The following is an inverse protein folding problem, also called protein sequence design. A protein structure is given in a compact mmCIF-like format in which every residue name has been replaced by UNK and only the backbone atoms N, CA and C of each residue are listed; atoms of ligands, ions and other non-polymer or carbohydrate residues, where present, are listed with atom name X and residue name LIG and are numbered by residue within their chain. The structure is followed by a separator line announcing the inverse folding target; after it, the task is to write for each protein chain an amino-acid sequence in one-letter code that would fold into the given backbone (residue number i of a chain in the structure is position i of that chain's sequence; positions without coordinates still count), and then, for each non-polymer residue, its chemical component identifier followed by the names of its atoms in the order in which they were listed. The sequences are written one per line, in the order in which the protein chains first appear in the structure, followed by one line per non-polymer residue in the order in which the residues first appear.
data_IF_603113423904
#
_entry.id   IF_603113423904
#
_cell.length_a   1.000
_cell.length_b   1.000
_cell.length_c   1.000
_cell.angle_alpha   90.00
_cell.angle_beta   90.00
_cell.angle_gamma   90.00
#
_symmetry.space_group_name_H-M   'P 1'
#
loop_
_entity.id
_entity.type
_entity.pdbx_description
1 polymer ?
#
# COMPACT_ATOMS: atom_id res chain seq x y z
N UNK A 1 -2.65 22.58 -52.29
CA UNK A 1 -2.03 22.02 -53.00
C UNK A 1 -1.74 20.56 -52.28
N UNK A 2 -1.76 19.20 -52.87
CA UNK A 2 -1.13 17.98 -52.14
C UNK A 2 0.04 17.67 -52.62
N UNK A 3 0.75 17.35 -51.25
CA UNK A 3 1.53 16.25 -51.67
C UNK A 3 1.40 15.07 -50.95
N UNK A 4 1.27 13.82 -51.38
CA UNK A 4 2.07 12.52 -51.07
C UNK A 4 3.55 12.29 -50.91
N UNK A 5 4.11 12.05 -49.59
CA UNK A 5 4.95 11.31 -49.05
C UNK A 5 4.64 10.17 -48.93
N UNK A 6 5.46 9.09 -49.89
CA UNK A 6 5.41 7.74 -49.53
C UNK A 6 6.97 7.31 -48.51
N UNK A 7 6.73 6.54 -47.56
CA UNK A 7 7.74 6.56 -46.75
C UNK A 7 8.18 4.91 -47.39
N UNK A 8 9.57 4.49 -47.43
CA UNK A 8 10.36 3.60 -47.64
C UNK A 8 10.74 3.39 -46.06
N UNK A 9 11.25 1.76 -45.94
CA UNK A 9 12.06 2.19 -44.54
C UNK A 9 13.71 2.30 -44.34
N UNK A 10 14.19 2.54 -44.01
CA UNK A 10 15.33 2.55 -43.04
C UNK A 10 16.78 3.31 -43.67
N UNK A 11 17.09 4.05 -42.75
CA UNK A 11 18.47 4.90 -42.60
C UNK A 11 18.71 5.48 -42.09
N UNK A 12 19.59 6.00 -40.84
CA UNK A 12 19.52 7.61 -40.03
C UNK A 12 20.89 8.16 -41.35
N UNK A 13 20.28 9.31 -40.97
CA UNK A 13 21.73 10.41 -41.64
C UNK A 13 21.29 11.88 -40.72
N UNK A 14 22.37 11.87 -40.18
CA UNK A 14 23.34 13.10 -39.77
C UNK A 14 23.30 14.46 -40.84
N UNK A 15 22.75 15.34 -40.93
CA UNK A 15 23.64 16.87 -41.48
C UNK A 15 23.26 17.92 -40.29
N UNK A 16 25.00 18.53 -39.89
CA UNK A 16 25.02 19.30 -39.29
C UNK A 16 24.79 20.54 -40.11
N UNK A 17 24.73 21.97 -39.80
CA UNK A 17 25.51 22.78 -39.79
C UNK A 17 25.11 23.75 -38.36
N UNK A 18 25.60 24.62 -37.74
CA UNK A 18 25.48 25.94 -36.65
C UNK A 18 24.38 26.76 -36.94
N UNK A 19 23.45 27.52 -35.65
CA UNK A 19 23.45 28.02 -34.76
C UNK A 19 21.99 27.86 -35.10
N UNK A 20 21.02 28.43 -34.00
CA UNK A 20 19.98 28.63 -33.07
C UNK A 20 18.95 27.12 -32.78
N UNK A 21 18.47 26.74 -31.29
CA UNK A 21 17.72 26.00 -31.28
C UNK A 21 17.15 25.05 -31.76
N UNK A 22 17.02 23.68 -31.49
CA UNK A 22 16.57 22.53 -32.24
C UNK A 22 15.32 22.17 -31.40
N UNK A 23 14.28 22.39 -31.81
CA UNK A 23 12.92 21.17 -31.33
C UNK A 23 13.04 19.81 -31.93
N UNK A 24 12.54 19.36 -31.03
CA UNK A 24 12.53 17.80 -31.19
C UNK A 24 10.44 17.28 -31.17
N UNK A 25 9.95 16.84 -32.61
CA UNK A 25 8.91 15.97 -32.71
C UNK A 25 8.89 14.76 -32.57
N UNK A 26 8.64 14.04 -31.41
CA UNK A 26 8.51 12.39 -31.67
C UNK A 26 6.81 12.28 -31.83
N UNK A 27 6.90 11.85 -32.74
CA UNK A 27 5.02 10.84 -33.29
C UNK A 27 4.91 9.77 -32.93
N UNK A 28 4.29 9.22 -32.06
CA UNK A 28 4.01 7.85 -31.26
C UNK A 28 2.56 8.06 -31.04
N UNK A 29 1.39 7.61 -31.70
CA UNK A 29 0.29 6.66 -31.89
C UNK A 29 -0.38 8.28 -31.71
N UNK A 30 -0.50 9.36 -32.59
CA UNK A 30 -1.53 10.61 -32.69
C UNK A 30 -0.91 11.42 -31.98
N UNK A 31 -0.07 11.35 -30.87
CA UNK A 31 -0.25 12.90 -29.99
C UNK A 31 0.98 13.69 -30.10
N UNK A 32 1.20 14.70 -30.08
CA UNK A 32 2.30 15.51 -29.76
C UNK A 32 3.01 15.52 -28.25
N UNK A 33 4.00 15.64 -27.89
CA UNK A 33 4.72 16.06 -26.54
C UNK A 33 6.47 16.72 -27.30
N UNK A 34 6.06 18.08 -26.16
CA UNK A 34 7.20 18.72 -25.82
C UNK A 34 8.38 18.65 -24.44
N UNK A 35 9.30 18.86 -24.59
CA UNK A 35 10.11 18.35 -23.36
C UNK A 35 11.46 19.37 -23.83
N UNK A 36 11.71 20.32 -23.00
CA UNK A 36 12.99 20.94 -22.89
C UNK A 36 13.99 20.10 -21.88
N UNK A 37 15.13 20.15 -22.75
CA UNK A 37 16.54 20.58 -21.91
C UNK A 37 17.64 21.42 -21.86
N UNK A 38 18.19 21.11 -21.09
CA UNK A 38 19.37 22.00 -20.22
C UNK A 38 20.75 21.24 -20.83
N UNK A 39 21.64 21.72 -21.20
CA UNK A 39 22.94 20.86 -21.35
C UNK A 39 23.96 21.92 -21.00
N UNK A 40 24.46 21.95 -19.97
CA UNK A 40 25.76 22.68 -18.78
C UNK A 40 26.92 21.34 -19.61
N UNK A 41 28.04 22.27 -20.54
CA UNK A 41 29.78 21.79 -20.33
C UNK A 41 30.28 22.95 -20.25
N UNK A 42 31.50 22.09 -19.57
CA UNK A 42 32.26 23.41 -19.43
C UNK A 42 33.61 22.27 -18.56
N UNK A 43 34.40 21.83 -19.47
CA UNK A 43 35.47 22.19 -19.73
C UNK A 43 36.93 21.83 -19.07
N UNK A 44 38.29 20.90 -19.73
CA UNK A 44 38.52 20.36 -18.74
C UNK A 44 39.97 21.71 -18.94
N UNK A 45 40.96 21.91 -17.69
CA UNK A 45 42.20 22.58 -17.91
C UNK A 45 43.30 21.40 -17.40
N UNK A 46 44.48 21.58 -18.39
CA UNK A 46 46.08 20.79 -17.83
C UNK A 46 46.43 21.39 -16.10
N UNK A 47 47.39 19.99 -15.76
CA UNK A 47 48.72 20.12 -15.93
C UNK A 47 49.03 20.60 -13.78
N UNK A 48 49.58 19.09 -13.70
CA UNK A 48 50.50 18.84 -12.79
C UNK A 48 50.99 17.86 -12.03
N UNK A 49 52.17 16.71 -12.83
CA UNK A 49 52.80 15.66 -12.26
C UNK A 49 53.39 16.33 -11.07
N UNK A 50 53.06 15.22 -10.07
CA UNK A 50 54.36 14.76 -9.12
C UNK A 50 53.96 13.43 -8.51
N UNK A 51 55.09 12.33 -8.73
CA UNK A 51 55.32 10.80 -8.04
C UNK A 51 55.44 11.29 -6.82
N UNK A 52 54.46 10.51 -5.57
CA UNK A 52 55.38 10.03 -4.19
C UNK A 52 54.46 8.50 -4.36
N UNK A 53 55.91 7.44 -4.92
CA UNK A 53 55.44 6.42 -4.19
C UNK A 53 56.01 5.72 -3.19
N UNK A 54 55.23 4.68 -2.28
CA UNK A 54 55.71 4.20 -1.10
C UNK A 54 55.01 4.96 0.57
N UNK A 55 53.80 5.01 0.83
CA UNK A 55 54.39 4.03 2.44
C UNK A 55 53.13 3.02 2.36
N UNK A 56 53.92 2.33 3.00
CA UNK A 56 52.86 1.32 3.41
C UNK A 56 52.02 0.59 4.69
N UNK A 57 50.96 0.19 4.38
CA UNK A 57 50.30 -0.51 5.40
C UNK A 57 50.21 -0.57 6.54
N UNK A 58 48.95 0.28 7.18
CA UNK A 58 48.08 -0.27 8.28
C UNK A 58 47.16 0.41 8.89
N UNK A 59 46.50 -0.52 9.10
CA UNK A 59 44.89 -0.30 9.63
C UNK A 59 43.55 -0.62 8.26
N UNK A 60 43.26 -1.73 8.36
CA UNK A 60 42.18 -1.70 8.08
C UNK A 60 41.44 -2.58 9.55
N UNK A 61 40.32 -1.25 10.03
CA UNK A 61 39.66 -1.94 11.52
C UNK A 61 39.22 -0.35 11.65
N UNK A 62 38.12 0.31 11.35
CA UNK A 62 37.01 1.08 11.66
C UNK A 62 36.29 1.84 10.87
N UNK A 63 35.82 0.87 10.14
CA UNK A 63 34.67 1.81 9.26
C UNK A 63 33.11 1.14 8.81
N UNK A 64 32.73 0.41 10.00
CA UNK A 64 31.38 -0.21 10.20
C UNK A 64 30.24 0.27 11.33
N UNK A 65 30.69 1.61 11.98
CA UNK A 65 29.68 2.15 13.08
C UNK A 65 29.34 3.36 12.49
N UNK A 66 29.99 4.15 11.42
CA UNK A 66 29.50 5.64 11.37
C UNK A 66 28.05 5.89 10.38
N UNK A 67 27.66 4.73 9.36
CA UNK A 67 26.09 4.76 8.56
C UNK A 67 25.30 4.22 9.70
N UNK A 68 25.09 3.14 10.64
CA UNK A 68 23.75 3.43 11.27
C UNK A 68 23.64 3.92 12.26
N UNK A 69 23.82 5.12 12.60
CA UNK A 69 24.02 6.44 13.60
C UNK A 69 22.59 7.33 12.97
N UNK A 70 23.02 7.51 11.32
CA UNK A 70 22.64 8.57 11.27
C UNK A 70 21.37 8.59 10.78
N UNK A 71 20.49 7.25 10.22
CA UNK A 71 19.57 7.37 9.72
C UNK A 71 18.73 7.12 11.14
N UNK A 72 19.03 6.18 12.40
CA UNK A 72 18.35 6.10 13.52
C UNK A 72 18.02 7.27 14.06
N UNK A 73 19.02 8.39 14.34
CA UNK A 73 18.75 9.86 14.81
C UNK A 73 17.71 10.56 14.45
N UNK A 74 17.47 10.31 12.89
CA UNK A 74 16.36 11.65 12.30
C UNK A 74 15.05 11.13 13.24
N UNK A 75 14.62 9.85 12.78
CA UNK A 75 13.15 9.34 13.16
C UNK A 75 13.10 9.70 14.68
N UNK A 76 14.26 9.64 15.92
CA UNK A 76 14.17 9.76 17.08
C UNK A 76 14.20 11.07 17.57
N UNK A 77 14.57 11.64 16.62
CA UNK A 77 15.05 13.48 17.12
C UNK A 77 13.48 13.61 16.97
N UNK A 78 12.71 13.00 15.66
CA UNK A 78 11.44 13.63 15.16
C UNK A 78 9.89 13.46 16.14
N UNK A 79 10.59 12.30 16.67
CA UNK A 79 9.63 11.54 18.14
C UNK A 79 10.29 12.58 19.69
N UNK A 80 11.26 13.12 20.02
CA UNK A 80 11.21 13.55 21.22
C UNK A 80 10.59 15.46 20.96
N UNK A 81 10.85 15.61 19.49
CA UNK A 81 10.47 16.83 19.52
C UNK A 81 9.43 17.47 19.46
N UNK A 82 7.89 16.60 19.81
CA UNK A 82 6.63 16.65 19.75
C UNK A 82 6.04 16.99 21.43
N UNK A 83 6.63 16.95 22.45
CA UNK A 83 6.56 17.01 24.11
C UNK A 83 6.27 18.37 24.53
N UNK A 84 5.74 19.26 23.21
CA UNK A 84 4.94 20.48 23.84
C UNK A 84 3.56 20.91 23.42
N UNK A 85 2.72 20.60 23.84
CA UNK A 85 1.14 21.35 24.38
C UNK A 85 0.17 21.61 22.53
N UNK A 86 -1.21 21.27 23.00
CA UNK A 86 -2.64 21.66 22.42
C UNK A 86 -2.64 23.05 22.62
N UNK A 87 -3.08 23.32 21.41
CA UNK A 87 -4.92 24.04 21.46
C UNK A 87 -5.00 24.49 20.52
N UNK A 88 -6.47 24.38 19.93
CA UNK A 88 -7.24 25.34 18.71
C UNK A 88 -8.62 24.79 18.81
N UNK A 89 -9.48 25.13 19.92
CA UNK A 89 -10.88 25.26 19.40
C UNK A 89 -11.19 26.76 19.84
N UNK A 90 -12.39 27.34 18.36
CA UNK A 90 -13.15 28.02 18.79
C UNK A 90 -13.47 27.97 17.55
N UNK A 91 -15.03 27.86 17.30
CA UNK A 91 -15.71 28.14 15.82
C UNK A 91 -16.88 28.42 16.63
N UNK A 92 -16.89 30.31 16.63
CA UNK A 92 -18.51 30.75 16.60
C UNK A 92 -19.11 30.79 15.24
N UNK A 93 -20.22 30.98 15.22
CA UNK A 93 -20.93 31.19 13.95
C UNK A 93 -21.51 32.97 13.58
N UNK A 94 -21.00 33.69 12.45
CA UNK A 94 -21.56 34.82 12.16
C UNK A 94 -22.87 34.26 11.14
N UNK A 95 -23.73 34.97 11.76
CA UNK A 95 -24.91 35.58 10.64
C UNK A 95 -25.10 36.58 9.35
N UNK A 96 -24.92 36.49 8.72
CA UNK A 96 -25.25 37.79 7.66
C UNK A 96 -24.03 37.53 6.75
N UNK A 97 -24.46 36.89 5.43
CA UNK A 97 -23.88 37.32 3.94
C UNK A 97 -25.21 36.66 2.81
N UNK A 98 -26.43 37.41 2.92
CA UNK A 98 -27.40 37.51 1.88
C UNK A 98 -27.09 38.06 0.79
N UNK A 99 -26.12 38.14 -0.08
CA UNK A 99 -26.10 38.42 -1.46
C UNK A 99 -25.40 37.77 -2.27
N UNK A 100 -26.66 36.75 -2.82
CA UNK A 100 -26.66 35.90 -4.30
C UNK A 100 -27.88 35.91 -4.66
N UNK A 101 -28.21 37.06 -5.27
CA UNK A 101 -29.55 37.30 -6.46
C UNK A 101 -29.38 35.89 -7.18
N UNK A 102 -30.39 34.93 -8.21
CA UNK A 102 -30.47 34.00 -8.89
C UNK A 102 -30.98 34.29 -10.00
N UNK A 103 -30.08 33.75 -10.63
CA UNK A 103 -29.95 34.12 -12.07
C UNK A 103 -31.29 33.89 -12.94
N UNK A 104 -32.24 33.20 -12.06
CA UNK A 104 -33.16 32.77 -13.26
C UNK A 104 -35.00 33.41 -12.21
N UNK A 105 -36.00 33.67 -13.25
CA UNK A 105 -37.12 34.25 -12.68
C UNK A 105 -37.90 33.02 -12.20
N UNK A 106 -38.50 33.41 -11.47
CA UNK A 106 -39.47 32.57 -10.10
C UNK A 106 -40.52 31.77 -10.48
N UNK A 107 -40.65 31.27 -11.88
CA UNK A 107 -41.57 30.85 -12.76
C UNK A 107 -40.64 29.82 -13.82
N UNK A 108 -39.58 29.55 -13.84
CA UNK A 108 -39.20 28.85 -14.53
C UNK A 108 -38.83 27.30 -14.38
N UNK A 109 -39.76 26.97 -13.66
CA UNK A 109 -40.10 25.49 -13.84
C UNK A 109 -41.32 24.94 -13.91
N UNK A 110 -41.39 24.81 -15.29
CA UNK A 110 -42.27 23.90 -16.05
C UNK A 110 -41.37 22.34 -15.94
N UNK A 111 -42.28 21.43 -15.25
CA UNK A 111 -42.12 20.10 -15.19
C UNK A 111 -41.06 19.18 -16.57
N UNK A 112 -40.13 19.38 -16.06
CA UNK A 112 -39.37 18.25 -17.24
C UNK A 112 -39.00 17.67 -16.20
N UNK A 113 -39.23 16.65 -15.89
CA UNK A 113 -37.95 15.59 -15.55
C UNK A 113 -37.09 15.44 -16.40
N UNK A 114 -35.77 15.56 -16.54
CA UNK A 114 -34.87 15.48 -18.16
C UNK A 114 -34.85 13.81 -17.79
N UNK A 115 -35.84 13.49 -18.39
CA UNK A 115 -35.29 11.71 -18.73
C UNK A 115 -34.69 11.49 -19.13
N UNK A 116 -33.52 11.78 -19.87
CA UNK A 116 -32.21 11.49 -19.70
C UNK A 116 -31.55 10.65 -18.43
N UNK A 117 -31.95 10.61 -17.26
CA UNK A 117 -31.47 9.89 -16.12
C UNK A 117 -32.06 8.46 -16.10
N UNK A 118 -33.15 8.18 -16.60
CA UNK A 118 -34.10 7.40 -16.95
C UNK A 118 -34.12 6.38 -18.25
N UNK A 119 -33.23 6.81 -19.49
CA UNK A 119 -32.93 6.27 -20.59
C UNK A 119 -31.16 5.81 -20.61
N UNK A 120 -30.55 6.13 -19.48
CA UNK A 120 -29.01 5.79 -19.49
C UNK A 120 -29.21 4.00 -18.94
N UNK A 121 -29.78 3.77 -19.55
CA UNK A 121 -29.68 2.45 -19.49
C UNK A 121 -28.03 1.84 -19.08
N UNK A 122 -27.38 1.64 -18.43
CA UNK A 122 -25.82 1.03 -18.11
C UNK A 122 -26.30 -0.18 -18.47
N UNK A 123 -25.43 -0.06 -19.43
CA UNK A 123 -25.94 -1.78 -20.01
C UNK A 123 -25.11 -2.46 -18.74
N UNK A 124 -26.19 -3.38 -18.35
CA UNK A 124 -25.87 -4.50 -17.22
C UNK A 124 -24.56 -5.30 -17.70
N UNK A 125 -23.13 -5.01 -16.84
CA UNK A 125 -22.05 -5.50 -17.56
C UNK A 125 -22.61 -6.93 -16.57
N UNK A 126 -21.82 -8.11 -17.49
CA UNK A 126 -22.06 -9.07 -17.10
C UNK A 126 -20.78 -9.50 -15.86
N UNK A 127 -20.85 -9.62 -14.78
CA UNK A 127 -19.89 -10.01 -13.59
C UNK A 127 -18.78 -10.82 -13.94
N UNK A 128 -19.14 -11.77 -15.50
CA UNK A 128 -18.08 -12.51 -15.54
C UNK A 128 -16.87 -11.87 -16.43
N UNK A 129 -17.42 -10.42 -16.74
CA UNK A 129 -16.16 -10.14 -17.52
C UNK A 129 -16.16 -9.11 -17.16
N UNK A 130 -15.95 -8.30 -15.57
CA UNK A 130 -15.74 -7.82 -14.32
C UNK A 130 -14.74 -8.55 -14.11
N UNK A 131 -13.49 -7.74 -13.13
CA UNK A 131 -12.83 -8.03 -12.24
C UNK A 131 -12.68 -7.70 -10.83
N UNK A 132 -12.38 -8.33 -9.94
CA UNK A 132 -11.54 -7.57 -8.72
C UNK A 132 -10.44 -7.80 -8.67
N UNK A 133 -9.68 -7.16 -8.32
CA UNK A 133 -7.89 -7.00 -7.74
C UNK A 133 -7.78 -7.06 -6.59
N UNK A 134 -6.81 -7.80 -5.57
CA UNK A 134 -6.56 -8.39 -4.30
C UNK A 134 -5.15 -7.71 -4.49
N UNK A 135 -4.45 -7.16 -3.47
CA UNK A 135 -3.36 -6.77 -2.88
C UNK A 135 -3.02 -7.72 -2.07
N UNK A 136 -1.83 -8.91 -1.87
CA UNK A 136 -1.49 -9.48 -0.25
C UNK A 136 -0.50 -8.41 1.06
N UNK A 137 -0.69 -8.45 2.08
CA UNK A 137 -0.10 -7.65 2.84
C UNK A 137 1.07 -8.47 3.31
N UNK A 138 1.61 -7.78 4.57
CA UNK A 138 2.74 -8.55 4.99
C UNK A 138 2.45 -10.05 6.08
N UNK A 139 3.65 -10.78 5.44
CA UNK A 139 3.73 -11.93 5.79
C UNK A 139 3.33 -13.17 4.74
N UNK A 140 3.23 -12.42 3.72
CA UNK A 140 3.40 -13.37 2.34
C UNK A 140 4.28 -13.26 1.64
N UNK A 141 5.59 -12.73 1.76
CA UNK A 141 7.04 -12.59 1.35
C UNK A 141 7.61 -13.81 1.39
N UNK A 142 8.36 -14.49 0.69
CA UNK A 142 9.09 -15.72 0.35
C UNK A 142 10.58 -14.99 -0.24
N UNK A 143 11.67 -16.11 -0.17
CA UNK A 143 12.75 -16.06 -1.04
C UNK A 143 12.43 -16.71 -2.17
N UNK A 144 12.77 -16.08 -3.18
CA UNK A 144 12.24 -16.26 -5.05
C UNK A 144 10.88 -15.77 -5.29
N UNK A 145 10.27 -15.06 -4.43
CA UNK A 145 9.35 -13.95 -5.27
C UNK A 145 9.81 -12.86 -6.19
N UNK A 146 9.17 -13.15 -6.59
CA UNK A 146 9.47 -11.87 -8.56
C UNK A 146 10.08 -12.31 -9.41
N UNK A 147 9.98 -13.98 -9.37
CA UNK A 147 11.47 -14.54 -10.05
C UNK A 147 10.49 -14.99 -11.57
N UNK A 148 9.00 -14.96 -11.49
CA UNK A 148 8.42 -15.11 -12.92
C UNK A 148 8.16 -13.47 -12.76
N UNK A 149 8.16 -12.68 -11.94
CA UNK A 149 7.25 -11.16 -12.77
C UNK A 149 8.93 -10.39 -13.17
N UNK A 150 10.37 -10.69 -13.06
CA UNK A 150 11.30 -9.93 -13.46
C UNK A 150 11.53 -10.61 -14.47
N UNK A 151 10.90 -11.56 -15.18
CA UNK A 151 10.88 -11.61 -16.87
C UNK A 151 10.03 -10.64 -17.66
N UNK A 152 9.27 -9.53 -16.86
CA UNK A 152 8.34 -8.57 -17.75
C UNK A 152 9.28 -7.16 -17.68
N UNK A 153 9.64 -6.87 -18.98
CA UNK A 153 10.43 -5.43 -18.78
C UNK A 153 10.14 -4.22 -17.59
N UNK A 154 8.52 -4.00 -17.54
CA UNK A 154 7.65 -3.05 -17.05
C UNK A 154 7.91 -3.52 -15.43
N UNK A 155 8.01 -4.91 -14.92
CA UNK A 155 8.44 -5.23 -13.82
C UNK A 155 9.66 -5.08 -13.21
N UNK A 156 10.78 -5.46 -14.27
CA UNK A 156 11.80 -5.49 -13.35
C UNK A 156 12.29 -3.52 -13.39
N UNK A 157 11.74 -2.65 -14.85
CA UNK A 157 11.77 -1.56 -14.44
C UNK A 157 11.11 -0.45 -12.62
N UNK A 158 10.13 -1.44 -12.33
CA UNK A 158 9.45 -1.46 -11.12
C UNK A 158 10.64 -1.56 -9.99
N UNK A 159 11.69 -2.86 -9.86
CA UNK A 159 12.09 -3.47 -8.82
C UNK A 159 13.39 -2.34 -8.71
N UNK A 160 13.89 -2.29 -9.94
CA UNK A 160 15.13 -1.46 -10.13
C UNK A 160 14.63 0.27 -9.59
N UNK A 161 13.66 1.09 -9.73
CA UNK A 161 13.16 2.27 -9.52
C UNK A 161 12.88 2.47 -8.13
N UNK A 162 12.35 1.42 -7.51
CA UNK A 162 12.37 1.10 -5.99
C UNK A 162 13.60 1.00 -5.36
N UNK A 163 13.97 0.07 -5.89
CA UNK A 163 15.60 -0.14 -5.41
C UNK A 163 16.59 1.13 -5.41
N UNK A 164 16.41 1.73 -6.26
CA UNK A 164 17.05 3.33 -6.09
C UNK A 164 16.83 4.04 -5.00
N UNK A 165 15.27 4.24 -5.11
CA UNK A 165 14.55 5.02 -3.99
C UNK A 165 14.96 4.74 -2.25
N UNK A 166 14.94 3.41 -1.75
CA UNK A 166 15.09 2.93 -0.48
C UNK A 166 16.99 2.75 -0.87
N UNK A 167 17.64 2.99 -1.41
CA UNK A 167 18.76 2.69 -1.74
C UNK A 167 19.88 1.24 -1.05
N UNK A 168 19.11 0.33 -1.71
CA UNK A 168 19.50 -1.17 -1.55
C UNK A 168 18.53 -2.30 -2.76
N UNK A 169 19.35 -2.63 -2.88
CA UNK A 169 18.95 -3.77 -4.09
C UNK A 169 17.91 -4.51 -3.66
N UNK A 170 16.66 -4.05 -3.88
CA UNK A 170 15.60 -5.20 -3.51
C UNK A 170 14.58 -5.86 -4.56
N UNK A 171 15.29 -6.36 -5.57
CA UNK A 171 14.96 -6.77 -6.28
C UNK A 171 15.82 -8.27 -5.83
N UNK A 172 17.35 -8.18 -5.58
CA UNK A 172 18.20 -9.11 -5.12
C UNK A 172 17.46 -9.90 -3.86
N UNK A 173 17.31 -9.04 -3.19
CA UNK A 173 16.55 -9.41 -1.40
C UNK A 173 15.58 -10.05 -1.85
N UNK A 174 14.43 -9.86 -2.66
CA UNK A 174 13.39 -11.05 -3.00
C UNK A 174 13.63 -11.91 -3.47
N UNK A 175 14.49 -12.00 -4.35
CA UNK A 175 15.46 -13.47 -5.57
C UNK A 175 15.93 -14.22 -5.05
N UNK A 176 16.86 -13.55 -3.97
CA UNK A 176 18.09 -14.55 -3.17
C UNK A 176 17.95 -14.36 -1.68
N UNK A 177 17.22 -13.58 -0.71
CA UNK A 177 17.26 -13.16 0.55
C UNK A 177 18.43 -12.76 1.12
N UNK A 178 18.99 -12.55 1.99
CA UNK A 178 18.83 -14.09 3.00
C UNK A 178 16.91 -13.77 3.76
N UNK A 179 16.84 -14.47 3.78
CA UNK A 179 14.77 -15.27 4.29
C UNK A 179 14.81 -13.96 5.64
N UNK A 180 15.69 -14.12 6.58
CA UNK A 180 16.00 -13.52 8.12
C UNK A 180 15.55 -12.37 7.62
N UNK A 181 16.68 -11.51 6.58
CA UNK A 181 16.54 -10.17 5.81
C UNK A 181 15.35 -9.74 5.65
N UNK A 182 14.60 -10.22 4.55
CA UNK A 182 13.21 -10.35 4.05
C UNK A 182 12.50 -10.25 4.88
N UNK A 183 12.23 -11.09 6.13
CA UNK A 183 10.91 -11.45 6.88
C UNK A 183 11.02 -10.07 7.92
N UNK A 184 11.97 -8.93 7.88
CA UNK A 184 12.06 -8.37 8.56
C UNK A 184 10.88 -6.84 8.10
N UNK A 185 10.11 -6.60 9.20
CA UNK A 185 9.34 -5.78 8.69
C UNK A 185 9.26 -4.64 7.63
N UNK A 186 10.61 -3.62 8.15
CA UNK A 186 11.47 -2.82 7.14
C UNK A 186 11.76 -2.93 5.65
N UNK A 187 12.17 -4.19 5.41
CA UNK A 187 11.83 -4.92 4.05
C UNK A 187 10.70 -5.60 3.66
N UNK A 188 9.73 -6.38 3.76
CA UNK A 188 8.92 -7.15 3.88
C UNK A 188 7.59 -6.28 2.96
N UNK A 189 7.78 -5.01 4.06
CA UNK A 189 6.50 -4.31 3.27
C UNK A 189 6.90 -3.70 1.69
N UNK A 190 8.07 -2.96 1.59
CA UNK A 190 8.16 -1.97 0.25
C UNK A 190 9.00 -3.41 -0.57
N UNK A 191 8.93 -4.84 -0.23
CA UNK A 191 9.02 -5.64 -0.73
C UNK A 191 7.73 -6.20 -1.58
N UNK A 192 6.62 -6.63 -1.02
CA UNK A 192 5.67 -7.06 -1.09
C UNK A 192 4.75 -5.96 -1.84
N UNK A 193 4.65 -4.03 -1.66
CA UNK A 193 4.18 -3.40 -2.59
C UNK A 193 4.70 -3.72 -3.14
N UNK A 194 5.95 -3.72 -3.71
CA UNK A 194 6.58 -3.94 -5.27
C UNK A 194 6.05 -5.11 -6.08
N UNK A 195 6.29 -6.41 -5.54
CA UNK A 195 5.98 -7.50 -5.96
C UNK A 195 4.65 -7.34 -6.54
N UNK A 196 3.98 -7.17 -5.53
CA UNK A 196 2.03 -6.65 -6.01
C UNK A 196 1.81 -6.19 -7.22
N UNK A 197 2.83 -4.85 -7.65
CA UNK A 197 2.37 -4.26 -8.45
C UNK A 197 3.03 -4.45 -10.09
N UNK A 198 4.11 -5.02 -9.55
CA UNK A 198 4.83 -6.09 -10.42
C UNK A 198 3.89 -7.37 -11.45
N UNK A 199 3.33 -7.91 -10.05
CA UNK A 199 2.21 -8.78 -10.78
C UNK A 199 1.16 -8.12 -11.55
N UNK A 200 0.69 -6.74 -11.30
CA UNK A 200 -0.05 -6.19 -11.83
C UNK A 200 0.07 -6.28 -13.71
N UNK A 201 1.75 -5.64 -13.78
CA UNK A 201 2.14 -5.45 -15.19
C UNK A 201 1.99 -7.07 -15.65
N UNK A 202 2.53 -8.27 -15.11
CA UNK A 202 2.36 -9.46 -15.58
C UNK A 202 0.81 -9.66 -16.00
N UNK A 203 -0.14 -9.62 -15.32
CA UNK A 203 -1.78 -9.85 -15.09
C UNK A 203 -2.25 -9.07 -16.79
N UNK A 204 -1.33 -7.47 -16.62
CA UNK A 204 -1.92 -6.80 -18.04
C UNK A 204 -1.39 -6.91 -19.27
N UNK A 205 -0.17 -8.23 -19.33
CA UNK A 205 0.41 -8.58 -20.25
C UNK A 205 -0.34 -9.87 -20.58
N UNK A 206 -1.02 -10.93 -20.15
CA UNK A 206 -1.06 -11.97 -19.56
C UNK A 206 -2.80 -11.81 -20.03
N UNK A 207 -3.38 -10.84 -19.37
CA UNK A 207 -5.29 -11.19 -19.85
C UNK A 207 -5.34 -8.96 -19.57
N UNK A 208 -5.53 -8.37 -20.52
CA UNK A 208 -5.36 -7.15 -20.15
C UNK A 208 -7.15 -7.03 -20.30
N UNK A 209 -7.73 -7.46 -20.26
CA UNK A 209 -8.99 -7.28 -20.25
C UNK A 209 -9.19 -7.20 -18.42
N UNK A 210 -8.61 -8.08 -17.78
CA UNK A 210 -8.62 -8.24 -16.40
C UNK A 210 -8.26 -6.73 -15.94
N UNK A 211 -7.34 -6.23 -15.94
CA UNK A 211 -6.93 -5.05 -15.55
C UNK A 211 -7.99 -3.43 -15.87
N UNK A 212 -8.73 -3.57 -17.24
CA UNK A 212 -8.81 -2.66 -18.09
C UNK A 212 -10.73 -2.68 -17.17
N UNK A 213 -11.37 -4.30 -17.13
CA UNK A 213 -12.82 -4.56 -16.44
C UNK A 213 -12.67 -4.45 -15.15
N UNK A 214 -11.61 -3.63 -14.31
CA UNK A 214 -11.25 -4.12 -12.89
C UNK A 214 -12.47 -2.75 -12.39
N UNK A 215 -13.77 -3.51 -11.56
CA UNK A 215 -14.72 -2.84 -10.59
C UNK A 215 -13.78 -2.79 -9.21
N UNK A 216 -13.28 -3.58 -8.76
CA UNK A 216 -13.16 -3.01 -7.28
C UNK A 216 -11.58 -3.25 -7.36
N UNK A 217 -11.57 -3.09 -6.19
CA UNK A 217 -9.66 -3.38 -5.65
C UNK A 217 -9.12 -3.14 -3.97
N UNK A 218 -8.70 -4.36 -3.16
CA UNK A 218 -8.31 -4.19 -1.99
C UNK A 218 -7.27 -4.71 -1.66
N UNK A 219 -7.24 -4.22 -0.47
CA UNK A 219 -5.13 -4.92 -0.22
C UNK A 219 -5.46 -4.71 1.62
N UNK A 220 -4.60 -5.95 1.78
CA UNK A 220 -4.67 -6.78 2.96
C UNK A 220 -3.30 -5.43 3.80
N UNK A 221 -3.86 -4.72 4.99
CA UNK A 221 -2.68 -3.95 5.45
C UNK A 221 -1.52 -3.00 4.61
N UNK A 222 -0.82 -3.69 4.62
CA UNK A 222 0.09 -2.87 3.37
C UNK A 222 -0.26 -2.29 1.86
N UNK A 223 -0.89 -3.90 1.79
CA UNK A 223 -1.77 -3.98 0.51
C UNK A 223 -2.95 -2.91 -0.08
N UNK A 224 -2.82 -2.50 0.70
CA UNK A 224 -4.01 -1.69 0.50
C UNK A 224 -2.77 -0.05 -0.53
N UNK A 225 -1.98 0.14 -0.07
CA UNK A 225 -1.31 0.84 -0.80
C UNK A 225 -0.82 0.56 -2.11
N UNK A 226 -0.62 -0.59 -2.18
CA UNK A 226 -0.57 -1.11 -3.47
C UNK A 226 -2.02 -1.31 -4.43
N UNK A 227 -3.29 -0.61 -3.54
CA UNK A 227 -4.47 -0.85 -4.27
C UNK A 227 -4.70 0.18 -4.71
N UNK A 228 -4.44 1.56 -3.68
CA UNK A 228 -3.88 2.94 -3.97
C UNK A 228 -3.61 3.24 -5.22
N UNK A 229 -2.22 2.31 -5.58
CA UNK A 229 -0.92 3.38 -6.43
C UNK A 229 -2.31 2.47 -7.84
N UNK A 230 -2.36 0.99 -7.53
CA UNK A 230 -3.14 0.78 -8.94
C UNK A 230 -4.07 1.31 -9.18
N UNK A 231 -4.99 2.31 -8.37
CA UNK A 231 -6.04 2.47 -8.64
C UNK A 231 -5.81 3.83 -9.22
N UNK A 232 -4.58 4.39 -9.12
CA UNK A 232 -4.13 6.20 -9.27
C UNK A 232 -3.94 6.96 -8.54
N UNK A 233 -4.58 6.47 -7.73
CA UNK A 233 -4.78 7.37 -5.65
C UNK A 233 -3.12 7.71 -5.25
N UNK A 234 -2.27 7.42 -5.87
CA UNK A 234 -0.82 7.29 -5.30
C UNK A 234 -0.07 6.94 -6.77
N UNK A 235 1.12 8.14 -6.42
CA UNK A 235 2.27 7.44 -8.04
C UNK A 235 3.15 6.41 -7.07
N UNK A 236 3.78 5.74 -7.44
CA UNK A 236 4.59 4.57 -7.55
C UNK A 236 5.97 5.19 -6.71
N UNK A 237 6.48 5.56 -6.70
CA UNK A 237 7.87 6.72 -6.40
C UNK A 237 7.24 6.97 -4.96
N UNK A 238 6.32 7.81 -4.37
CA UNK A 238 5.94 7.88 -3.45
C UNK A 238 5.31 6.95 -2.39
N UNK A 239 4.52 6.21 -3.13
CA UNK A 239 4.30 4.84 -2.25
C UNK A 239 5.39 3.91 -1.76
N UNK A 240 6.37 3.89 -2.97
CA UNK A 240 7.69 2.96 -2.04
C UNK A 240 8.30 3.98 -0.76
N UNK A 241 8.51 4.81 -0.85
CA UNK A 241 8.54 6.21 0.15
C UNK A 241 7.71 5.86 0.99
N UNK A 242 6.73 6.15 0.73
CA UNK A 242 5.50 5.98 2.04
C UNK A 242 5.19 4.74 2.74
N UNK A 243 5.71 3.65 1.66
CA UNK A 243 5.91 2.32 2.52
C UNK A 243 6.85 1.87 3.14
N UNK A 244 8.07 2.77 2.75
CA UNK A 244 9.31 2.78 3.72
C UNK A 244 9.38 3.59 4.66
N UNK A 245 8.73 4.29 5.43
CA UNK A 245 8.43 5.18 6.74
C UNK A 245 7.33 4.40 7.58
N UNK A 246 6.11 3.75 6.64
CA UNK A 246 5.61 3.15 7.72
C UNK A 246 6.14 2.00 8.30
N UNK A 247 6.96 1.17 7.73
CA UNK A 247 8.02 0.23 7.71
C UNK A 247 8.42 0.29 9.32
N UNK A 248 9.65 1.42 8.59
CA UNK A 248 10.15 1.65 9.71
C UNK A 248 9.48 2.40 11.22
N UNK A 249 8.60 2.94 10.71
CA UNK A 249 7.73 3.81 12.09
C UNK A 249 7.02 2.57 12.73
N UNK A 250 6.69 1.27 11.76
CA UNK A 250 6.13 0.68 12.92
C UNK A 250 6.83 -0.21 13.52
N UNK A 251 8.08 -0.63 12.68
CA UNK A 251 9.10 -0.90 13.13
C UNK A 251 9.67 -0.41 14.95
N UNK A 252 9.76 0.28 14.57
CA UNK A 252 10.01 1.31 16.02
C UNK A 252 9.31 1.04 17.26
N UNK A 253 8.01 1.33 16.49
CA UNK A 253 6.67 1.20 17.66
C UNK A 253 6.77 -0.07 18.43
N UNK A 254 6.88 -1.09 17.49
CA UNK A 254 7.22 -2.61 18.20
C UNK A 254 8.64 -2.85 19.20
N UNK A 255 9.44 -1.80 18.67
CA UNK A 255 10.46 -2.05 19.42
C UNK A 255 10.49 -1.28 20.82
N UNK A 256 9.57 -0.10 20.74
CA UNK A 256 9.66 0.88 22.08
C UNK A 256 8.47 -0.23 23.24
N UNK A 257 7.21 -0.78 22.52
CA UNK A 257 5.95 -1.25 23.28
C UNK A 257 6.15 -3.05 22.58
N UNK A 258 6.83 -3.63 23.22
CA UNK A 258 6.97 -5.36 22.71
C UNK A 258 5.68 -5.91 22.76
N UNK A 259 5.06 -6.56 22.02
CA UNK A 259 4.11 -6.75 21.56
C UNK A 259 4.13 -8.06 20.39
N UNK A 260 3.29 -8.94 20.67
CA UNK A 260 2.98 -9.80 18.91
C UNK A 260 1.22 -10.22 18.92
N UNK A 261 1.01 -11.29 17.91
CA UNK A 261 -0.38 -11.47 17.09
C UNK A 261 -0.17 -12.78 17.20
N UNK A 262 -1.89 -12.93 17.18
CA UNK A 262 -1.58 -14.67 17.55
C UNK A 262 -3.40 -14.72 17.05
N UNK A 263 -3.29 -16.11 15.68
CA UNK A 263 -4.54 -16.70 15.29
C UNK A 263 -5.20 -16.87 15.94
N UNK A 264 -6.64 -16.50 16.16
CA UNK A 264 -7.09 -17.60 17.12
C UNK A 264 -8.63 -17.82 16.48
N UNK A 265 -8.89 -19.20 15.99
CA UNK A 265 -10.27 -20.00 15.92
C UNK A 265 -11.29 -20.37 16.84
N UNK A 266 -12.29 -19.61 16.03
CA UNK A 266 -13.41 -19.96 17.82
C UNK A 266 -14.61 -20.44 17.15
N UNK A 267 -15.44 -21.04 18.04
CA UNK A 267 -16.71 -21.49 17.12
C UNK A 267 -18.12 -19.62 18.06
N UNK A 268 -19.41 -20.48 17.69
CA UNK A 268 -20.55 -19.55 18.08
C UNK A 268 -20.31 -19.34 19.55
N UNK A 269 -19.91 -20.80 20.09
CA UNK A 269 -19.85 -20.38 21.69
C UNK A 269 -18.67 -19.77 22.35
N UNK A 270 -17.69 -19.06 21.62
CA UNK A 270 -16.33 -18.79 21.83
C UNK A 270 -16.84 -17.28 22.55
N UNK A 271 -15.87 -17.00 23.82
CA UNK A 271 -15.84 -15.82 23.89
C UNK A 271 -14.86 -14.78 23.76
N UNK A 272 -13.97 -14.85 22.81
CA UNK A 272 -12.87 -14.20 22.75
C UNK A 272 -13.12 -12.31 22.79
N UNK A 273 -14.09 -11.82 22.86
CA UNK A 273 -14.35 -10.51 23.42
C UNK A 273 -14.22 -10.29 24.84
N UNK A 274 -14.50 -11.54 25.83
CA UNK A 274 -14.20 -11.56 27.16
C UNK A 274 -12.45 -11.77 27.56
N UNK A 275 -12.25 -13.08 26.67
CA UNK A 275 -10.92 -13.41 26.68
C UNK A 275 -9.96 -12.25 26.53
N UNK A 276 -10.24 -11.06 25.87
CA UNK A 276 -9.29 -10.25 25.68
C UNK A 276 -9.28 -9.49 26.56
N UNK A 277 -10.44 -9.13 27.25
CA UNK A 277 -10.60 -8.64 28.15
C UNK A 277 -10.08 -8.96 29.43
N UNK A 278 -10.62 -10.02 30.02
CA UNK A 278 -9.75 -10.89 30.88
C UNK A 278 -8.33 -10.99 30.57
N UNK A 279 -7.60 -11.12 29.61
CA UNK A 279 -6.41 -10.83 29.11
C UNK A 279 -5.65 -9.65 29.58
N UNK A 280 -6.02 -8.26 29.40
CA UNK A 280 -5.88 -6.82 29.91
C UNK A 280 -6.50 -6.69 31.17
N UNK A 281 -6.76 -7.25 32.03
CA UNK A 281 -7.39 -7.05 33.41
C UNK A 281 -5.87 -8.45 34.26
N UNK A 282 -5.61 -9.27 33.93
CA UNK A 282 -4.96 -10.00 34.53
C UNK A 282 -3.17 -9.05 34.35
N UNK A 283 -3.54 -8.96 33.06
CA UNK A 283 -1.41 -7.97 32.71
C UNK A 283 -1.75 -6.75 33.91
N UNK A 284 -3.09 -5.92 34.21
CA UNK A 284 -3.21 -5.11 34.68
C UNK A 284 -2.97 -5.61 36.47
N UNK A 285 -3.24 -6.04 36.88
CA UNK A 285 -3.20 -6.95 37.87
C UNK A 285 -1.48 -7.63 38.54
N UNK A 286 -0.53 -7.40 37.23
CA UNK A 286 1.00 -7.65 37.37
C UNK A 286 1.50 -6.45 36.76
N UNK A 287 1.34 -4.96 36.96
CA UNK A 287 1.76 -3.96 36.96
C UNK A 287 2.20 -3.85 35.64
N UNK A 288 1.50 -4.38 34.26
CA UNK A 288 1.70 -3.53 33.24
C UNK A 288 0.71 -2.82 32.87
N UNK A 289 1.51 -1.57 33.00
CA UNK A 289 0.61 0.15 32.29
C UNK A 289 0.01 -0.04 31.15
N UNK A 290 -1.36 0.33 31.06
CA UNK A 290 -2.27 -0.12 29.60
C UNK A 290 -2.28 -1.15 28.93
N UNK A 291 -2.59 -2.24 29.15
CA UNK A 291 -2.22 -3.72 28.78
C UNK A 291 -3.32 -3.39 27.38
N UNK A 292 -2.74 -3.40 26.37
CA UNK A 292 -3.54 -3.77 25.50
C UNK A 292 -3.60 -5.89 24.95
N UNK A 293 -4.80 -6.04 24.68
CA UNK A 293 -5.02 -7.30 23.91
C UNK A 293 -6.54 -6.75 23.11
N UNK A 294 -6.89 -6.76 21.90
CA UNK A 294 -7.50 -6.50 20.73
C UNK A 294 -7.72 -6.95 19.85
N UNK A 295 -9.02 -7.56 18.67
CA UNK A 295 -8.40 -7.96 17.77
C UNK A 295 -7.75 -7.01 16.36
N UNK A 296 -6.80 -7.64 15.84
CA UNK A 296 -6.22 -6.59 14.86
C UNK A 296 -6.70 -7.10 13.45
N UNK A 297 -7.30 -8.62 13.39
CA UNK A 297 -7.83 -8.46 11.50
C UNK A 297 -8.71 -9.63 11.91
N UNK A 298 -10.01 -9.63 11.16
CA UNK A 298 -10.88 -10.25 10.41
C UNK A 298 -10.51 -10.59 9.97
N UNK A 299 -10.49 -12.10 9.99
CA UNK A 299 -9.99 -12.66 8.61
C UNK A 299 -11.34 -12.77 7.84
N UNK A 300 -11.73 -14.60 8.24
CA UNK A 300 -12.84 -14.71 8.11
C UNK A 300 -14.01 -15.27 8.85
N UNK A 301 -15.37 -16.16 9.13
CA UNK A 301 -15.91 -16.46 10.09
C UNK A 301 -15.85 -17.30 10.65
N UNK A 302 -14.66 -17.36 12.12
CA UNK A 302 -14.53 -18.43 13.14
C UNK A 302 -13.15 -18.42 12.75
N UNK A 303 -12.37 -16.94 12.54
CA UNK A 303 -10.53 -16.87 12.83
C UNK A 303 -10.44 -15.28 12.70
N UNK A 304 -9.70 -15.09 13.54
CA UNK A 304 -9.51 -13.60 13.85
C UNK A 304 -8.08 -13.44 14.15
N UNK A 305 -7.13 -12.82 14.26
CA UNK A 305 -6.04 -12.52 14.39
C UNK A 305 -6.05 -11.26 15.94
N UNK A 306 -5.86 -12.04 16.87
CA UNK A 306 -5.41 -10.76 18.27
C UNK A 306 -3.92 -10.05 18.40
N UNK A 307 -3.62 -9.21 18.33
CA UNK A 307 -2.65 -8.62 18.92
C UNK A 307 -2.69 -7.76 20.30
N UNK A 308 -1.51 -7.57 21.38
CA UNK A 308 -1.24 -6.59 22.08
C UNK A 308 0.19 -7.21 22.80
N UNK A 309 0.17 -7.14 23.84
CA UNK A 309 1.29 -7.41 24.88
C UNK A 309 1.56 -8.75 24.71
N UNK A 310 2.83 -9.65 24.99
CA UNK A 310 3.02 -11.00 24.88
C UNK A 310 2.40 -11.60 25.61
N UNK A 311 2.32 -10.65 27.48
CA UNK A 311 1.86 -11.41 28.52
C UNK A 311 0.53 -11.93 28.48
N UNK A 312 -0.80 -10.61 27.99
CA UNK A 312 -1.94 -11.13 27.40
C UNK A 312 -2.28 -12.22 26.27
N UNK A 313 -1.35 -12.48 25.15
CA UNK A 313 -1.53 -13.31 24.31
C UNK A 313 -1.08 -14.69 24.98
N UNK A 314 -0.36 -14.69 25.92
CA UNK A 314 0.15 -16.04 26.86
C UNK A 314 -0.67 -16.46 27.20
N UNK A 315 -1.40 -15.09 28.17
CA UNK A 315 -2.27 -15.66 29.24
C UNK A 315 -4.01 -16.29 28.63
N UNK A 316 -3.94 -15.78 27.25
CA UNK A 316 -5.31 -16.71 26.51
C UNK A 316 -4.36 -18.15 26.06
N UNK A 317 -3.46 -18.27 25.39
CA UNK A 317 -2.85 -19.30 24.87
C UNK A 317 -2.40 -20.64 26.37
N UNK A 318 -3.05 -20.23 27.08
CA UNK A 318 -2.85 -20.80 28.86
C UNK A 318 -4.46 -21.10 28.97
N UNK A 319 -5.46 -20.22 28.68
CA UNK A 319 -6.80 -20.22 29.04
C UNK A 319 -7.77 -20.69 27.69
N UNK A 320 -7.24 -21.63 26.99
CA UNK A 320 -8.03 -21.73 25.63
C UNK A 320 -9.69 -22.28 25.89
N UNK A 321 -9.27 -23.12 27.14
CA UNK A 321 -10.47 -24.26 27.39
C UNK A 321 -11.46 -23.04 28.12
N UNK A 322 -10.89 -22.28 29.07
CA UNK A 322 -11.91 -21.56 29.55
C UNK A 322 -12.63 -20.63 28.95
N UNK A 323 -11.90 -19.91 27.79
CA UNK A 323 -12.76 -19.31 26.57
C UNK A 323 -13.50 -20.13 25.61
N UNK A 324 -13.58 -21.49 25.53
CA UNK A 324 -14.03 -22.02 24.87
C UNK A 324 -13.59 -21.83 23.12
N UNK A 325 -11.90 -21.32 23.24
CA UNK A 325 -11.26 -21.04 22.15
C UNK A 325 -11.10 -22.47 21.15
N UNK A 326 -11.18 -22.59 20.09
CA UNK A 326 -10.88 -23.84 18.91
C UNK A 326 -9.29 -24.48 19.33
N UNK A 327 -9.03 -23.70 18.41
CA UNK A 327 -7.05 -23.26 19.02
C UNK A 327 -6.49 -21.37 18.64
N UNK A 328 -5.26 -21.59 18.89
CA UNK A 328 -4.62 -20.45 18.37
C UNK A 328 -3.02 -21.07 18.22
N UNK A 329 -2.74 -19.94 17.47
CA UNK A 329 -1.19 -19.72 17.16
C UNK A 329 -0.75 -18.37 17.00
N UNK A 330 0.58 -18.52 17.59
CA UNK A 330 1.49 -17.27 17.57
C UNK A 330 1.76 -16.75 16.59
N UNK A 331 1.97 -15.69 15.88
CA UNK A 331 1.97 -15.51 14.42
C UNK A 331 4.18 -14.80 14.26
N UNK A 332 4.88 -15.11 13.37
CA UNK A 332 6.22 -14.49 13.41
C UNK A 332 6.30 -13.38 13.46
N UNK A 333 5.99 -12.29 13.97
CA UNK A 333 5.84 -10.81 13.63
C UNK A 333 6.84 -10.11 14.60
N UNK A 334 7.43 -8.95 14.24
CA UNK A 334 8.16 -8.43 15.17
C UNK A 334 7.44 -7.00 16.26
N UNK A 335 5.86 -7.00 16.10
CA UNK A 335 5.06 -6.67 17.19
C UNK A 335 3.40 -6.54 16.93
N UNK A 336 3.15 -6.02 17.55
CA UNK A 336 1.29 -6.19 17.50
C UNK A 336 0.33 -4.75 16.84
N UNK A 337 1.12 -5.25 15.06
CA UNK A 337 -0.48 -4.33 13.98
C UNK A 337 -0.90 -4.41 14.29
N UNK A 338 -1.97 -3.22 14.22
CA UNK A 338 -2.93 -2.87 13.85
C UNK A 338 -3.38 -2.51 15.24
N UNK A 339 -2.93 -2.55 16.49
CA UNK A 339 -3.30 -2.23 18.16
C UNK A 339 -3.00 -1.10 17.55
N UNK A 340 -3.32 -0.56 19.19
CA UNK A 340 -3.05 0.90 19.94
C UNK A 340 -1.81 0.83 20.06
N UNK A 341 -0.74 -0.71 20.00
CA UNK A 341 0.47 -0.17 20.12
C UNK A 341 1.38 0.23 18.80
N UNK A 342 0.81 0.12 18.13
CA UNK A 342 1.09 1.34 16.83
C UNK A 342 0.98 2.38 16.49
N UNK A 343 0.24 3.30 17.66
CA UNK A 343 -0.19 4.56 17.68
C UNK A 343 1.09 5.57 17.50
N UNK A 344 2.24 5.32 18.25
CA UNK A 344 3.18 5.73 17.75
C UNK A 344 3.95 5.79 16.28
N UNK A 345 3.70 5.02 15.92
CA UNK A 345 3.76 5.60 14.43
C UNK A 345 2.98 6.36 13.45
N UNK A 346 1.75 6.97 13.91
CA UNK A 346 0.89 7.83 13.39
C UNK A 346 1.08 8.87 12.99
N UNK A 347 2.00 9.45 14.03
CA UNK A 347 2.76 11.20 13.46
C UNK A 347 3.70 11.06 12.07
N UNK A 348 4.30 10.05 12.73
CA UNK A 348 5.72 9.64 11.37
C UNK A 348 4.75 9.63 10.35
N UNK A 349 3.69 8.66 9.89
CA UNK A 349 3.11 8.47 9.00
C UNK A 349 2.33 9.70 8.26
N UNK A 350 1.85 10.29 8.90
CA UNK A 350 0.84 11.59 8.51
C UNK A 350 1.68 12.33 7.99
N UNK A 351 2.88 12.04 8.66
CA UNK A 351 3.81 13.52 7.58
C UNK A 351 4.23 13.21 6.24
N UNK A 352 4.40 11.88 6.18
CA UNK A 352 4.87 11.05 4.91
C UNK A 352 3.56 11.27 3.99
N UNK A 353 2.41 11.01 4.78
CA UNK A 353 1.51 11.00 3.56
C UNK A 353 0.80 12.30 3.07
N UNK A 354 1.43 13.36 3.95
CA UNK A 354 0.92 14.54 3.19
C UNK A 354 1.80 15.09 2.16
N UNK A 355 3.01 14.71 1.98
CA UNK A 355 4.28 14.30 0.70
C UNK A 355 3.96 13.79 -0.41
N UNK A 356 3.05 12.54 -0.01
CA UNK A 356 2.55 11.88 -0.87
C UNK A 356 1.40 12.22 -2.55
N UNK A 357 1.04 13.59 -2.24
CA UNK A 357 -0.57 13.90 -2.67
C UNK A 357 -1.22 12.64 -3.09
N UNK A 358 -2.21 12.46 -2.50
CA UNK A 358 -3.21 11.58 -2.61
C UNK A 358 -4.16 12.07 -3.98
N UNK A 359 -4.44 11.75 -4.80
CA UNK A 359 -5.50 12.06 -6.29
C UNK A 359 -6.95 10.64 -5.64
N UNK A 360 -7.71 11.43 -6.07
CA UNK A 360 -9.04 10.24 -6.44
C UNK A 360 -9.37 9.34 -7.30
N UNK A 361 -9.89 8.12 -6.49
CA UNK A 361 -8.93 6.74 -7.00
C UNK A 361 -10.37 6.41 -8.07
N UNK A 362 -9.24 6.01 -9.52
CA UNK A 362 -9.93 5.55 -10.71
C UNK A 362 -10.63 4.67 -10.27
N UNK A 363 -10.57 3.72 -9.91
CA UNK A 363 -11.40 2.49 -9.30
C UNK A 363 -11.96 2.01 -7.66
N UNK A 364 -12.77 1.14 -7.64
CA UNK A 364 -13.32 1.79 -6.02
C UNK A 364 -12.26 0.66 -5.14
N UNK A 365 -11.62 1.19 -4.16
CA UNK A 365 -10.77 0.90 -3.48
C UNK A 365 -11.12 0.66 -1.84
N UNK A 366 -11.75 -0.50 -1.53
CA UNK A 366 -11.89 -0.77 -0.22
C UNK A 366 -10.94 -0.76 1.41
N UNK A 367 -11.29 0.60 1.90
CA UNK A 367 -10.70 0.63 3.43
C UNK A 367 -10.76 -0.54 4.22
N UNK A 368 -9.68 -0.80 4.67
CA UNK A 368 -9.55 -1.85 5.51
C UNK A 368 -9.92 -1.35 6.93
N UNK A 369 -10.46 -0.12 7.59
CA UNK A 369 -10.50 0.40 8.21
C UNK A 369 -12.57 -0.05 8.38
N UNK A 370 -13.28 0.42 7.55
CA UNK A 370 -14.82 -0.18 7.66
C UNK A 370 -15.36 -0.58 7.00
N UNK A 371 -14.44 -1.51 5.66
CA UNK A 371 -14.39 -2.19 4.53
C UNK A 371 -15.10 -1.46 3.55
N UNK A 372 -15.65 -0.26 3.91
CA UNK A 372 -16.41 0.76 2.74
C UNK A 372 -15.57 1.18 1.34
N UNK A 373 -15.83 1.55 0.45
CA UNK A 373 -15.08 2.25 -0.49
C UNK A 373 -14.67 3.57 -0.41
N UNK A 374 -13.33 3.94 -0.56
CA UNK A 374 -12.82 5.16 -0.74
C UNK A 374 -13.44 6.23 -1.45
N UNK A 375 -14.18 7.23 -0.81
CA UNK A 375 -15.06 8.21 -1.59
C UNK A 375 -14.02 9.44 -2.38
N UNK A 376 -13.11 9.83 -2.01
CA UNK A 376 -12.03 10.62 -2.27
C UNK A 376 -10.72 10.81 -1.50
N UNK A 377 -9.51 11.43 -2.10
CA UNK A 377 -8.63 11.63 -1.33
C UNK A 377 -9.07 12.14 -0.20
N UNK A 378 -9.10 12.79 0.33
CA UNK A 378 -9.65 13.55 1.31
C UNK A 378 -9.88 12.32 2.14
N UNK A 379 -11.00 11.52 2.01
CA UNK A 379 -11.44 10.59 2.91
C UNK A 379 -9.83 9.32 3.13
N UNK A 380 -9.01 8.95 2.07
CA UNK A 380 -7.85 8.45 1.75
C UNK A 380 -6.61 8.75 3.01
N UNK A 381 -6.76 10.20 3.00
CA UNK A 381 -5.59 10.98 3.63
C UNK A 381 -6.20 11.14 5.20
N UNK A 382 -7.42 10.67 5.53
CA UNK A 382 -8.00 10.35 6.86
C UNK A 382 -7.90 9.38 7.51
N UNK A 383 -8.29 8.12 7.02
CA UNK A 383 -8.30 6.71 7.10
C UNK A 383 -7.10 6.04 6.93
N UNK A 384 -5.85 6.37 6.18
CA UNK A 384 -5.16 5.66 6.46
C UNK A 384 -3.79 5.71 7.42
N UNK A 385 -3.81 7.12 8.18
CA UNK A 385 -2.99 6.79 9.02
C UNK A 385 -3.92 5.98 10.28
N UNK A 386 -4.93 6.21 9.98
CA UNK A 386 -5.53 4.82 11.47
C UNK A 386 -5.74 4.07 11.05
N UNK A 387 -5.66 3.51 10.40
CA UNK A 387 -5.38 1.80 9.78
C UNK A 387 -4.02 1.22 10.33
N UNK A 388 -2.90 1.88 10.06
CA UNK A 388 -1.79 1.83 11.51
C UNK A 388 -2.43 1.16 12.68
N UNK A 389 -3.66 1.14 13.38
CA UNK A 389 -3.54 1.10 14.73
C UNK A 389 -5.27 0.51 15.29
N UNK A 390 -5.72 0.79 13.88
CA UNK A 390 -7.12 0.13 13.84
C UNK A 390 -6.65 -1.38 12.95
N UNK A 391 -8.21 -2.39 13.73
CA UNK A 391 -8.41 -3.56 13.21
C UNK A 391 -8.54 -3.55 11.60
N UNK A 392 -7.92 -4.77 11.17
CA UNK A 392 -8.16 -4.68 9.25
C UNK A 392 -9.60 -5.44 9.60
N UNK A 393 -10.55 -4.84 9.25
CA UNK A 393 -11.93 -5.64 8.31
C UNK A 393 -11.81 -6.28 7.23
N UNK A 394 -10.85 -7.17 7.17
CA UNK A 394 -10.77 -7.94 5.78
C UNK A 394 -12.10 -8.87 5.13
N UNK A 395 -12.91 -9.83 6.27
CA UNK A 395 -13.85 -10.77 6.73
C UNK A 395 -15.18 -9.51 5.72
N UNK A 396 -15.19 -8.00 6.47
CA UNK A 396 -16.09 -7.40 6.11
C UNK A 396 -16.05 -6.36 4.74
N UNK A 397 -14.65 -6.41 4.57
CA UNK A 397 -14.41 -6.32 3.30
C UNK A 397 -14.63 -7.11 1.71
N UNK A 398 -14.43 -8.64 1.97
CA UNK A 398 -14.60 -9.46 0.85
C UNK A 398 -16.30 -9.59 1.09
N UNK A 399 -17.10 -9.29 2.14
CA UNK A 399 -18.44 -9.36 2.12
C UNK A 399 -19.76 -8.27 1.34
N UNK A 400 -18.57 -7.12 1.63
CA UNK A 400 -18.92 -5.69 0.64
C UNK A 400 -19.06 -5.62 -0.46
N UNK A 401 -17.77 -6.64 -1.21
CA UNK A 401 -16.88 -6.63 -2.12
C UNK A 401 -18.03 -8.25 -3.03
N UNK A 402 -18.40 -8.73 -2.74
CA UNK A 402 -18.82 -9.97 -2.91
C UNK A 402 -20.32 -10.10 -2.72
N UNK A 403 -20.97 -9.48 -1.94
CA UNK A 403 -22.65 -9.38 -1.71
C UNK A 403 -22.98 -9.21 -3.03
N UNK A 404 -24.00 -10.43 -3.41
CA UNK A 404 -24.75 -10.43 -4.70
C UNK A 404 -26.23 -10.78 -4.83
N UNK A 405 -26.92 -10.10 -5.49
CA UNK A 405 -28.50 -11.16 -5.18
C UNK A 405 -28.33 -12.32 -5.67
N UNK A 406 -29.57 -13.55 -5.20
CA UNK A 406 -29.38 -14.46 -5.69
C UNK A 406 -29.94 -14.85 -6.72
N UNK A 407 -28.32 -15.94 -7.88
CA UNK A 407 -28.45 -15.96 -9.26
C UNK A 407 -27.76 -15.05 -9.64
N UNK A 408 -27.25 -14.03 -9.30
CA UNK A 408 -25.89 -13.32 -10.49
C UNK A 408 -24.79 -14.07 -9.87
N UNK A 409 -23.93 -13.83 -11.06
CA UNK A 409 -22.60 -14.37 -11.06
C UNK A 409 -21.29 -13.61 -10.98
N UNK A 410 -20.37 -14.23 -10.25
CA UNK A 410 -19.07 -13.43 -9.63
C UNK A 410 -18.18 -12.93 -10.62
N UNK A 411 -18.04 -11.96 -10.43
CA UNK A 411 -16.44 -11.61 -11.03
C UNK A 411 -15.11 -12.50 -10.83
N UNK A 412 -14.15 -12.16 -11.98
CA UNK A 412 -12.81 -12.85 -11.85
C UNK A 412 -12.25 -12.10 -10.73
N UNK A 413 -11.50 -12.48 -9.79
CA UNK A 413 -10.52 -12.52 -8.94
C UNK A 413 -9.04 -13.00 -8.91
N UNK A 414 -8.57 -11.50 -9.02
CA UNK A 414 -7.04 -11.66 -9.17
C UNK A 414 -6.09 -11.64 -7.74
N UNK A 415 -5.72 -12.34 -6.81
CA UNK A 415 -4.50 -11.91 -6.04
C UNK A 415 -3.16 -11.13 -6.61
N UNK A 416 -3.09 -10.40 -6.57
CA UNK A 416 -1.92 -9.95 -7.47
C UNK A 416 -0.18 -9.95 -6.20
N UNK A 417 0.59 -10.67 -5.90
CA UNK A 417 1.44 -10.50 -5.39
C UNK A 417 2.08 -11.73 -4.94
N UNK A 418 2.80 -11.61 -4.00
CA UNK A 418 3.37 -12.58 -3.19
C UNK A 418 2.87 -13.58 -2.98
N UNK A 419 2.75 -14.55 -3.16
CA UNK A 419 2.05 -16.06 -2.26
C UNK A 419 0.60 -16.24 -2.90
N UNK A 420 -0.58 -16.67 -1.83
CA UNK A 420 -1.76 -17.67 -2.15
C UNK A 420 -2.76 -17.02 -0.91
N UNK A 421 -2.64 -15.95 -0.17
CA UNK A 421 -3.22 -16.15 0.94
C UNK A 421 -4.57 -15.56 0.84
N UNK A 422 -4.82 -14.53 0.51
CA UNK A 422 -5.66 -13.93 -0.13
C UNK A 422 -6.98 -14.55 -0.77
N UNK A 423 -6.42 -15.13 -1.38
CA UNK A 423 -7.35 -16.42 -2.06
C UNK A 423 -7.88 -17.72 -1.31
N UNK A 424 -6.99 -17.87 0.27
CA UNK A 424 -7.22 -18.64 0.91
C UNK A 424 -8.49 -18.34 1.86
N UNK A 425 -7.98 -17.53 2.05
CA UNK A 425 -9.10 -16.23 2.90
C UNK A 425 -10.28 -16.23 2.30
N UNK A 426 -10.40 -16.13 1.03
CA UNK A 426 -11.91 -15.47 -0.22
C UNK A 426 -12.46 -16.84 0.22
N UNK A 427 -11.84 -18.22 0.11
CA UNK A 427 -12.10 -19.80 -0.21
C UNK A 427 -13.23 -19.84 0.93
N UNK A 428 -12.57 -19.31 2.53
CA UNK A 428 -13.76 -19.38 3.28
C UNK A 428 -14.86 -18.38 4.03
N UNK A 429 -14.54 -17.56 3.20
CA UNK A 429 -15.84 -16.36 3.33
C UNK A 429 -16.59 -16.26 2.06
N UNK A 430 -16.57 -16.93 0.73
CA UNK A 430 -17.00 -16.98 -0.43
C UNK A 430 -16.45 -17.92 -0.88
N UNK A 431 -16.87 -19.10 -0.96
CA UNK A 431 -16.16 -20.35 -2.24
C UNK A 431 -16.82 -20.29 -3.41
N UNK A 432 -17.64 -19.60 -4.04
CA UNK A 432 -18.48 -19.58 -5.38
C UNK A 432 -17.00 -18.22 -5.95
N UNK A 433 -16.88 -17.08 -5.25
CA UNK A 433 -16.49 -16.46 -5.67
C UNK A 433 -14.91 -16.59 -5.63
N UNK A 434 -14.51 -17.27 -5.06
CA UNK A 434 -13.20 -18.38 -4.79
C UNK A 434 -13.13 -19.02 -6.62
N UNK A 435 -13.67 -19.94 -6.94
CA UNK A 435 -13.90 -20.83 -8.17
C UNK A 435 -13.16 -19.96 -9.19
N UNK A 436 -13.36 -18.34 -9.29
CA UNK A 436 -12.86 -17.55 -10.17
C UNK A 436 -11.59 -16.85 -9.93
N UNK A 437 -11.21 -17.34 -8.84
CA UNK A 437 -9.94 -16.42 -8.37
C UNK A 437 -8.66 -17.32 -8.77
N UNK A 438 -7.87 -16.00 -9.23
CA UNK A 438 -6.28 -16.32 -9.82
C UNK A 438 -5.68 -16.13 -8.98
N UNK A 439 -4.40 -16.62 -8.40
CA UNK A 439 -2.80 -15.94 -7.66
C UNK A 439 -2.25 -15.83 -8.96
N UNK A 440 -1.45 -14.54 -9.03
CA UNK A 440 -0.67 -13.67 -9.62
C UNK A 440 0.82 -12.66 -8.91
N UNK A 441 1.69 -14.00 -8.79
CA UNK A 441 2.96 -13.53 -8.02
C UNK A 441 4.09 -14.17 -8.87
#
# INVERSE_FOLDING_TARGET
MLLKIICLPSRLAFIGNLNTFGEFIKVCNGRCFHTKYLLENSVCSKTHLINVRNFCKQSETDDKNITKSVHTSHAKELLDSLSVQDELNSSVPNPDHDWATLPYPENALPNVFRDQALRSVRPKVDPRETSIILFPGQGTQFVGMGQDLVKFPIARDLFEAASEILGYNLMKLCLKGPKEQLDRTEFCQPAVLVCSLAAVEKLKEERPSAVENCVATAGFSVGEISALVFAGALQFERAVRLVNVRAEAMQLASEVSPGGMMTVWYGPDSQLGYACLQAREWCKERGIEDPECAVANYLYPHCKVIAGHIEALKFIETNIAKFKLRRVRSLPVSGAFHSNLMRPAVPVFMKALRKANIDDPVISVHSNLDGKRYRNSDHIARQLPRQIWKPVKWEQTLHAIYERSVGERFPKTFECGPGQSLKSVLKMVNAKAWDSCISVG
#
